data_IF_577295162830
#
_entry.id   IF_577295162830
#
_cell.length_a   1.000
_cell.length_b   1.000
_cell.length_c   1.000
_cell.angle_alpha   90.00
_cell.angle_beta   90.00
_cell.angle_gamma   90.00
#
_symmetry.space_group_name_H-M   'P 1'
#
loop_
_entity.id
_entity.type
_entity.pdbx_description
1 polymer ?
#
# COMPACT_ATOMS: atom_id res chain seq x y z
N UNK A 1 0.22 -1.52 -4.69
CA UNK A 1 -1.18 -1.79 -4.11
C UNK A 1 -1.33 -1.28 -2.47
N UNK A 2 -0.16 -1.00 -1.81
CA UNK A 2 -0.41 -0.60 -1.35
C UNK A 2 -1.04 0.51 -0.66
N UNK A 3 -0.48 1.40 -1.67
CA UNK A 3 -1.36 2.88 -1.31
C UNK A 3 -2.77 3.15 -1.18
N UNK A 4 -3.34 2.35 -2.06
CA UNK A 4 -4.58 1.80 -2.36
C UNK A 4 -5.63 1.64 -0.99
N UNK A 5 -4.74 0.25 -0.78
CA UNK A 5 -4.98 -0.12 0.45
C UNK A 5 -5.49 0.73 1.90
N UNK A 6 -3.84 1.54 2.14
CA UNK A 6 -4.12 2.71 3.38
C UNK A 6 -4.74 3.54 2.90
N UNK A 7 -5.22 3.80 2.04
CA UNK A 7 -6.46 4.93 1.28
C UNK A 7 -8.32 4.19 1.83
N UNK A 8 -7.97 2.72 1.64
CA UNK A 8 -9.10 2.19 1.66
C UNK A 8 -9.72 2.08 3.50
N UNK A 9 -8.44 2.14 4.16
CA UNK A 9 -8.53 1.39 5.72
C UNK A 9 -8.05 3.30 6.92
N UNK A 10 -7.89 3.91 5.80
CA UNK A 10 -8.08 5.68 6.06
C UNK A 10 -6.52 5.30 6.80
N UNK A 11 -5.77 4.62 7.03
CA UNK A 11 -4.60 4.07 8.06
C UNK A 11 -3.09 4.25 6.97
N UNK A 12 -2.23 5.34 7.18
CA UNK A 12 -1.10 5.11 6.46
C UNK A 12 0.56 4.97 7.56
N UNK A 13 -0.39 4.50 9.03
CA UNK A 13 0.89 4.07 9.76
C UNK A 13 2.30 5.00 10.29
N UNK A 14 1.40 6.71 9.81
CA UNK A 14 2.40 7.75 9.85
C UNK A 14 3.34 7.34 11.37
N UNK A 15 4.56 7.40 11.28
CA UNK A 15 5.30 7.61 12.43
C UNK A 15 6.00 9.16 12.83
N UNK A 16 6.48 9.40 11.96
CA UNK A 16 6.58 10.95 12.09
C UNK A 16 6.66 11.72 10.80
N UNK A 17 5.77 12.60 10.78
CA UNK A 17 5.71 13.36 9.51
C UNK A 17 6.34 15.08 9.77
N UNK A 18 7.04 15.12 8.71
CA UNK A 18 7.73 16.26 8.46
C UNK A 18 7.26 17.23 7.34
N UNK A 19 6.83 18.31 7.69
CA UNK A 19 6.55 19.31 6.43
C UNK A 19 7.07 20.44 6.26
N UNK A 20 7.50 20.47 5.25
CA UNK A 20 8.32 21.69 4.39
C UNK A 20 8.41 21.56 2.70
N UNK A 21 8.97 22.81 2.28
CA UNK A 21 9.70 22.04 0.70
C UNK A 21 10.59 21.43 0.57
N UNK A 22 9.83 20.24 -0.28
CA UNK A 22 11.17 19.13 -0.63
C UNK A 22 11.11 19.43 -2.10
N UNK A 23 12.04 18.67 -2.77
CA UNK A 23 12.68 18.95 -3.94
C UNK A 23 13.14 17.08 -4.56
N UNK A 24 12.69 16.95 -5.49
CA UNK A 24 12.67 15.61 -6.33
C UNK A 24 13.72 16.02 -6.94
N UNK A 25 14.65 14.99 -7.00
CA UNK A 25 15.76 15.52 -8.64
C UNK A 25 16.51 14.15 -9.08
N UNK A 26 16.24 13.71 -10.11
CA UNK A 26 17.01 12.63 -10.19
C UNK A 26 16.26 11.50 -9.52
N UNK A 27 15.22 11.39 -9.25
CA UNK A 27 14.34 10.23 -8.25
C UNK A 27 14.66 10.15 -6.76
N UNK A 28 15.66 11.18 -6.58
CA UNK A 28 16.19 11.39 -5.06
C UNK A 28 15.15 12.77 -4.54
N UNK A 29 15.00 12.27 -3.28
CA UNK A 29 13.99 13.17 -2.61
C UNK A 29 15.20 14.37 -1.46
N UNK A 30 14.79 15.16 -1.68
CA UNK A 30 15.63 16.37 -0.64
C UNK A 30 14.65 17.25 0.03
N UNK A 31 15.13 17.72 1.44
CA UNK A 31 15.54 17.32 2.28
C UNK A 31 15.05 15.24 2.72
N UNK A 32 15.90 14.47 3.14
CA UNK A 32 16.16 13.17 3.60
C UNK A 32 16.35 12.78 4.59
N UNK A 33 17.18 13.72 5.33
CA UNK A 33 17.94 12.79 6.73
C UNK A 33 16.86 12.38 7.35
N UNK A 34 15.92 11.97 7.53
CA UNK A 34 15.03 11.52 8.63
C UNK A 34 14.29 10.44 7.94
N UNK A 35 15.07 10.10 6.47
CA UNK A 35 14.76 8.11 5.74
C UNK A 35 15.98 7.69 5.68
N UNK A 36 15.79 6.57 6.37
CA UNK A 36 17.05 5.59 6.67
C UNK A 36 16.51 4.42 5.00
N UNK A 37 17.64 3.64 4.58
CA UNK A 37 17.28 3.07 3.62
C UNK A 37 16.58 2.17 4.09
N UNK A 38 15.15 1.54 3.37
CA UNK A 38 14.43 0.33 3.35
C UNK A 38 13.09 1.16 4.12
N UNK A 39 13.19 2.47 4.27
CA UNK A 39 12.16 3.43 5.16
C UNK A 39 11.25 3.23 3.87
N UNK A 40 9.45 2.84 4.36
CA UNK A 40 8.80 3.28 3.65
C UNK A 40 7.77 4.70 4.19
N UNK A 41 7.60 5.63 3.38
CA UNK A 41 7.30 6.94 3.39
C UNK A 41 5.87 7.58 2.77
N UNK A 42 5.40 8.40 3.00
CA UNK A 42 4.00 8.62 2.17
C UNK A 42 4.68 10.03 2.12
N UNK A 43 3.99 10.33 0.71
CA UNK A 43 4.34 11.93 -0.16
C UNK A 43 2.94 12.41 0.14
N UNK A 44 2.20 13.91 0.30
CA UNK A 44 1.33 14.56 0.37
C UNK A 44 1.68 16.12 0.05
N UNK A 45 0.65 16.52 -1.12
CA UNK A 45 0.63 18.14 -1.32
C UNK A 45 1.73 18.26 -2.79
N UNK A 46 2.48 16.76 -3.25
CA UNK A 46 3.38 16.73 -4.82
C UNK A 46 2.38 16.46 -6.00
N UNK A 47 2.26 17.21 -6.97
CA UNK A 47 1.23 17.28 -7.93
C UNK A 47 1.89 15.39 -9.24
N UNK A 48 2.98 15.42 -8.96
CA UNK A 48 3.46 14.04 -9.12
C UNK A 48 3.32 12.71 -8.78
N UNK A 49 4.06 13.11 -7.77
CA UNK A 49 4.96 11.79 -6.92
C UNK A 49 3.68 11.91 -5.51
N UNK A 50 2.43 11.95 -5.20
CA UNK A 50 2.10 12.26 -3.93
C UNK A 50 1.19 9.95 -4.12
N UNK A 51 1.98 9.70 -2.49
CA UNK A 51 1.61 8.39 -2.72
C UNK A 51 2.48 7.69 -1.44
N UNK A 52 2.68 6.46 -1.45
CA UNK A 52 3.57 5.84 -0.88
C UNK A 52 4.67 5.39 -1.80
N UNK A 53 6.22 5.58 -1.24
CA UNK A 53 7.21 4.69 -1.68
C UNK A 53 8.31 4.43 -0.41
N UNK A 54 9.26 3.71 -1.13
CA UNK A 54 10.25 3.35 -0.81
C UNK A 54 11.70 4.03 -0.85
N UNK A 55 12.53 4.53 0.67
CA UNK A 55 13.88 5.27 0.11
C UNK A 55 14.87 4.01 0.21
N UNK A 56 15.90 3.99 -0.87
CA UNK A 56 15.14 5.07 -2.31
C UNK A 56 14.62 4.64 -3.32
N UNK A 57 14.31 6.15 -3.52
CA UNK A 57 13.15 5.45 -4.63
C UNK A 57 13.41 5.37 -5.96
N UNK A 58 12.49 4.27 -6.59
CA UNK A 58 13.12 4.61 -8.29
C UNK A 58 12.45 5.39 -9.42
N UNK A 59 11.11 5.60 -9.03
CA UNK A 59 10.47 5.96 -9.53
C UNK A 59 9.59 7.09 -9.96
N UNK A 60 10.38 8.33 -9.00
CA UNK A 60 9.87 9.97 -8.30
C UNK A 60 10.39 10.26 -9.76
N UNK A 61 9.15 11.04 -9.84
CA UNK A 61 9.32 12.60 -11.33
C UNK A 61 10.54 13.75 -10.52
N UNK A 62 10.92 14.48 -11.34
CA UNK A 62 11.32 15.71 -11.05
C UNK A 62 10.40 16.36 -10.55
N UNK A 63 10.13 17.14 -9.34
CA UNK A 63 9.27 18.36 -8.99
C UNK A 63 10.21 19.09 -7.70
N UNK A 64 9.74 20.07 -7.28
CA UNK A 64 9.66 20.40 -6.16
C UNK A 64 8.52 21.39 -6.21
N UNK A 65 8.18 20.80 -4.46
CA UNK A 65 6.62 21.01 -3.98
C UNK A 65 6.59 21.58 -2.26
N UNK A 66 5.64 22.19 -1.58
CA UNK A 66 5.65 22.46 -0.23
C UNK A 66 4.67 21.71 -0.07
N UNK A 67 4.97 20.89 1.19
CA UNK A 67 3.97 19.55 1.70
C UNK A 67 4.09 19.06 2.57
N UNK A 68 4.50 17.44 2.32
CA UNK A 68 3.95 16.37 4.28
C UNK A 68 4.87 15.58 3.50
N UNK A 69 6.05 15.26 4.43
CA UNK A 69 6.71 13.53 4.14
C UNK A 69 6.23 12.83 5.22
N UNK A 70 5.72 11.93 5.54
CA UNK A 70 5.94 10.68 6.42
C UNK A 70 6.29 9.55 6.38
N UNK A 71 7.56 9.47 7.29
CA UNK A 71 7.73 8.05 7.65
C UNK A 71 6.81 6.85 8.07
N UNK A 72 6.56 5.91 7.39
CA UNK A 72 5.55 5.08 7.59
C UNK A 72 6.20 3.55 8.52
N UNK A 73 6.08 4.02 9.32
CA UNK A 73 5.82 2.68 10.37
C UNK A 73 4.98 1.30 10.54
N UNK A 74 4.83 0.45 9.42
CA UNK A 74 4.53 -0.29 8.97
C UNK A 74 4.57 -1.47 9.16
N UNK A 75 3.83 -2.42 10.07
CA UNK A 75 3.66 -3.81 10.44
C UNK A 75 4.42 -5.02 9.58
N UNK A 76 5.09 -5.73 10.16
CA UNK A 76 4.97 -6.58 9.10
C UNK A 76 3.52 -7.12 8.73
N UNK A 77 3.09 -7.49 10.04
CA UNK A 77 1.90 -8.58 9.36
C UNK A 77 0.69 -7.83 8.52
N UNK A 78 0.77 -6.36 8.50
CA UNK A 78 -0.07 -5.86 7.27
C UNK A 78 0.86 -5.72 6.12
N UNK A 79 1.77 -5.23 5.67
CA UNK A 79 2.67 -5.87 4.66
C UNK A 79 2.43 -7.59 3.78
N UNK A 80 2.65 -8.46 4.96
CA UNK A 80 2.36 -10.00 4.24
C UNK A 80 0.79 -9.76 3.78
N UNK A 81 -0.73 -8.84 4.56
CA UNK A 81 -2.05 -8.78 3.86
C UNK A 81 -1.69 -8.14 2.78
N UNK A 82 -0.85 -7.38 2.53
CA UNK A 82 -0.85 -6.35 1.39
C UNK A 82 -0.15 -7.35 0.14
N UNK A 83 0.59 -8.09 0.36
CA UNK A 83 1.70 -9.14 -0.79
C UNK A 83 -0.04 -10.27 -1.34
N UNK A 84 -0.67 -10.95 -0.21
CA UNK A 84 -1.88 -11.70 -0.44
C UNK A 84 -3.29 -10.47 -1.04
N UNK A 85 -3.08 -9.47 -1.20
CA UNK A 85 -4.25 -8.76 -1.59
C UNK A 85 -3.43 -8.79 -3.00
N UNK A 86 -2.47 -8.59 -3.35
CA UNK A 86 -1.47 -8.51 -4.90
C UNK A 86 -1.59 -9.46 -5.62
N UNK A 87 -1.39 -10.69 -4.79
CA UNK A 87 -1.52 -12.04 -5.31
C UNK A 87 -3.78 -12.11 -5.91
N UNK A 88 -3.60 -11.95 -4.85
CA UNK A 88 -5.20 -12.45 -5.25
C UNK A 88 -5.87 -11.23 -6.45
N UNK A 89 -5.30 -10.41 -6.25
CA UNK A 89 -5.81 -8.94 -7.55
C UNK A 89 -5.16 -9.67 -8.74
N UNK A 90 -3.89 -10.34 -9.00
CA UNK A 90 -3.45 -10.50 -10.07
C UNK A 90 -4.21 -11.64 -10.64
N UNK A 91 -4.32 -12.82 -9.55
CA UNK A 91 -5.60 -14.30 -10.03
C UNK A 91 -6.92 -13.97 -10.39
N UNK A 92 -7.41 -12.84 -9.95
CA UNK A 92 -8.74 -12.63 -10.09
C UNK A 92 -8.80 -11.67 -12.19
N UNK A 93 -7.26 -11.51 -12.06
CA UNK A 93 -7.16 -11.12 -13.81
C UNK A 93 -6.57 -12.26 -14.78
N UNK A 94 -6.39 -13.20 -14.26
CA UNK A 94 -6.19 -14.18 -14.76
C UNK A 94 -7.23 -15.89 -14.83
N UNK A 95 -7.36 -16.62 -16.30
CA UNK A 95 -8.24 -17.27 -15.94
C UNK A 95 -8.56 -18.37 -15.00
N UNK A 96 -9.94 -18.40 -13.89
CA UNK A 96 -10.21 -18.92 -13.10
C UNK A 96 -9.49 -20.57 -12.62
N UNK A 97 -8.50 -20.17 -12.00
CA UNK A 97 -7.73 -21.92 -11.91
C UNK A 97 -8.55 -22.64 -11.48
N UNK A 98 -8.77 -24.10 -11.44
CA UNK A 98 -9.74 -24.61 -10.29
C UNK A 98 -9.30 -25.06 -9.10
N UNK A 99 -7.83 -25.04 -8.84
CA UNK A 99 -7.55 -25.20 -7.14
C UNK A 99 -7.63 -24.35 -6.49
N UNK A 100 -8.12 -25.09 -5.19
CA UNK A 100 -8.72 -24.26 -4.26
C UNK A 100 -8.13 -24.89 -3.18
N UNK A 101 -7.26 -24.29 -2.32
CA UNK A 101 -6.79 -24.77 -1.16
C UNK A 101 -5.38 -25.60 -0.88
N UNK A 102 -4.30 -24.55 -1.21
CA UNK A 102 -3.16 -24.46 -0.36
C UNK A 102 -3.27 -23.53 0.73
N UNK A 103 -3.39 -23.51 2.25
CA UNK A 103 -3.37 -22.60 3.62
C UNK A 103 -2.22 -21.69 2.91
N UNK A 104 -2.36 -20.46 2.08
CA UNK A 104 -1.39 -18.98 2.14
C UNK A 104 -1.57 -18.81 3.63
N UNK A 105 -0.60 -18.37 4.32
CA UNK A 105 -0.20 -17.62 5.62
C UNK A 105 -0.84 -18.38 6.84
N UNK A 106 -1.75 -19.27 6.59
CA UNK A 106 -2.46 -19.85 7.53
C UNK A 106 -3.97 -19.27 7.36
N UNK A 107 -4.49 -18.37 6.50
CA UNK A 107 -5.47 -17.97 6.45
C UNK A 107 -6.65 -18.48 5.61
N UNK A 108 -7.31 -19.43 5.42
CA UNK A 108 -8.44 -20.16 4.80
C UNK A 108 -9.42 -18.53 4.01
N UNK A 109 -9.19 -18.31 2.71
CA UNK A 109 -10.39 -17.73 1.64
C UNK A 109 -10.95 -18.68 1.42
N UNK A 110 -12.36 -18.96 1.18
CA UNK A 110 -13.19 -19.32 0.63
C UNK A 110 -13.34 -17.91 -0.91
N UNK A 111 -13.23 -18.47 -2.02
CA UNK A 111 -13.33 -17.75 -3.20
C UNK A 111 -14.95 -17.88 -3.29
N UNK A 112 -15.24 -16.48 -2.79
CA UNK A 112 -16.87 -16.07 -2.67
C UNK A 112 -17.15 -15.48 -4.35
N UNK A 113 -18.24 -16.47 -4.58
CA UNK A 113 -18.11 -15.54 -6.09
C UNK A 113 -19.75 -15.15 -6.03
N UNK A 114 -19.90 -13.66 -6.21
CA UNK A 114 -21.08 -13.01 -6.01
C UNK A 114 -22.67 -13.83 -6.85
N UNK A 115 -23.55 -13.41 -6.39
CA UNK A 115 -24.78 -13.95 -7.17
C UNK A 115 -24.81 -14.10 -9.03
N UNK A 116 -23.80 -13.17 -9.61
CA UNK A 116 -23.73 -12.29 -10.83
C UNK A 116 -22.68 -13.40 -11.58
N UNK A 117 -22.11 -14.26 -10.45
CA UNK A 117 -21.19 -14.78 -11.30
C UNK A 117 -19.60 -14.07 -11.03
N UNK A 118 -19.20 -13.01 -11.26
CA UNK A 118 -18.02 -12.08 -10.77
C UNK A 118 -17.71 -12.37 -9.35
N UNK A 119 -16.29 -12.05 -9.63
CA UNK A 119 -15.04 -12.45 -8.76
C UNK A 119 -15.66 -11.28 -7.46
N UNK A 120 -15.18 -11.88 -5.78
CA UNK A 120 -15.49 -11.05 -5.03
C UNK A 120 -14.22 -9.69 -5.01
N UNK A 121 -14.47 -8.54 -4.69
CA UNK A 121 -13.56 -7.56 -4.82
C UNK A 121 -13.14 -7.66 -3.45
N UNK A 122 -11.27 -7.43 -3.43
CA UNK A 122 -10.54 -7.42 -2.13
C UNK A 122 -10.87 -7.16 -1.19
N UNK A 123 -11.36 -5.77 -1.36
CA UNK A 123 -12.17 -5.18 -0.17
C UNK A 123 -13.43 -5.99 0.42
N UNK A 124 -14.45 -6.64 -0.19
CA UNK A 124 -14.88 -7.67 0.62
C UNK A 124 -13.98 -8.66 0.55
N UNK A 125 -13.27 -9.37 0.14
CA UNK A 125 -12.53 -10.92 0.97
C UNK A 125 -11.57 -10.86 2.30
N UNK A 126 -11.08 -9.73 2.29
CA UNK A 126 -10.01 -9.06 2.84
C UNK A 126 -10.81 -8.50 3.93
N UNK A 127 -12.09 -7.86 4.30
CA UNK A 127 -12.50 -7.06 5.26
C UNK A 127 -12.29 -7.26 6.45
N UNK A 128 -11.98 -8.43 6.94
CA UNK A 128 -11.90 -8.98 8.35
C UNK A 128 -10.56 -8.45 8.75
N UNK A 129 -9.51 -8.77 7.95
CA UNK A 129 -8.35 -8.18 8.03
C UNK A 129 -8.08 -7.17 8.09
N UNK A 130 -8.83 -6.49 7.30
CA UNK A 130 -8.43 -4.68 7.12
C UNK A 130 -9.17 -4.09 8.16
N UNK A 131 -10.22 -4.59 8.49
CA UNK A 131 -10.83 -4.10 9.61
C UNK A 131 -10.18 -3.90 10.81
N UNK A 132 -8.99 -4.33 11.32
CA UNK A 132 -8.07 -4.47 12.55
C UNK A 132 -7.32 -3.27 12.46
N UNK A 133 -6.96 -3.00 11.00
CA UNK A 133 -6.00 -2.09 11.05
C UNK A 133 -6.42 -0.52 10.28
N UNK A 134 -7.80 -0.94 10.48
CA UNK A 134 -8.49 0.40 10.02
C UNK A 134 -8.44 1.30 11.59
N UNK A 135 -8.36 2.83 10.60
CA UNK A 135 -8.33 4.15 11.52
C UNK A 135 -9.92 4.53 11.67
N UNK A 136 -10.35 4.88 12.72
CA UNK A 136 -12.09 5.26 12.75
C UNK A 136 -11.33 6.91 12.76
#
# INVERSE_FOLDING_TARGET
>A
MINTICKHIRNFFEYRTVEGEYTIENGSLSPSDFLSGGDMYLIRGSRKNDGVHTHPAQDLSDETFCGSVSVMAVPKEFLELVEDIEQYCAEEGSDPSPYISESFGGYSYTRLSNEDGQGVPWQRAFRTQLDLWRKI
#
